data_IF_006809391544
#
_entry.id   IF_006809391544
#
_cell.length_a   1.000
_cell.length_b   1.000
_cell.length_c   1.000
_cell.angle_alpha   90.00
_cell.angle_beta   90.00
_cell.angle_gamma   90.00
#
_symmetry.space_group_name_H-M   'P 1'
#
loop_
_entity.id
_entity.type
_entity.pdbx_description
1 polymer ?
#
# COMPACT_ATOMS: atom_id res chain seq x y z
N UNK A 1 -46.52 -14.03 -26.15
CA UNK A 1 -44.83 -14.18 -25.68
C UNK A 1 -44.48 -13.32 -24.80
N UNK A 2 -43.83 -13.22 -23.43
CA UNK A 2 -43.74 -12.25 -23.21
C UNK A 2 -42.10 -11.88 -23.27
N UNK A 3 -42.21 -10.39 -23.53
CA UNK A 3 -40.45 -10.11 -23.80
C UNK A 3 -40.01 -10.06 -22.67
N UNK A 4 -38.81 -10.67 -22.83
CA UNK A 4 -37.64 -10.52 -21.82
C UNK A 4 -37.10 -9.11 -21.90
N UNK A 5 -37.05 -7.88 -20.87
CA UNK A 5 -36.51 -7.43 -21.00
C UNK A 5 -34.79 -7.00 -20.52
N UNK A 6 -34.01 -6.68 -21.75
CA UNK A 6 -32.79 -7.21 -21.59
C UNK A 6 -32.23 -6.33 -20.56
N UNK A 7 -31.87 -6.27 -18.90
CA UNK A 7 -31.27 -5.06 -18.17
C UNK A 7 -29.75 -4.79 -19.00
N UNK A 8 -29.58 -3.69 -19.17
CA UNK A 8 -28.71 -3.12 -19.82
C UNK A 8 -27.44 -3.51 -18.49
N UNK A 9 -26.57 -4.05 -18.92
CA UNK A 9 -25.18 -3.79 -17.90
C UNK A 9 -24.51 -3.03 -18.26
N UNK A 10 -24.43 -1.86 -17.65
CA UNK A 10 -24.16 -0.70 -17.65
C UNK A 10 -22.53 -1.11 -17.82
N UNK A 11 -21.78 -1.28 -18.84
CA UNK A 11 -20.39 -1.24 -18.30
C UNK A 11 -19.39 -0.25 -18.18
N UNK A 12 -19.16 -0.13 -16.77
CA UNK A 12 -18.43 1.34 -16.15
C UNK A 12 -17.40 1.22 -17.23
N UNK A 13 -17.38 2.43 -17.81
CA UNK A 13 -15.97 3.08 -18.25
C UNK A 13 -15.28 3.06 -17.42
N UNK A 14 -14.01 2.76 -17.14
CA UNK A 14 -13.25 3.52 -16.11
C UNK A 14 -12.68 4.18 -17.16
N UNK A 15 -12.84 5.45 -15.96
CA UNK A 15 -11.80 6.72 -16.44
C UNK A 15 -10.62 6.72 -15.88
N UNK A 16 -9.96 6.98 -16.50
CA UNK A 16 -8.35 7.60 -16.37
C UNK A 16 -8.04 7.59 -14.83
N UNK A 17 -8.62 8.49 -13.91
CA UNK A 17 -8.82 8.10 -12.71
C UNK A 17 -8.94 6.96 -11.88
N UNK A 18 -10.10 6.06 -12.73
CA UNK A 18 -10.15 4.93 -11.62
C UNK A 18 -8.91 4.22 -12.13
N UNK A 19 -8.35 4.00 -13.45
CA UNK A 19 -7.21 3.38 -13.76
C UNK A 19 -5.96 3.55 -12.63
N UNK A 20 -6.01 5.31 -12.36
CA UNK A 20 -4.96 5.52 -11.40
C UNK A 20 -5.04 5.02 -10.55
N UNK A 21 -6.03 5.26 -9.22
CA UNK A 21 -6.54 4.80 -8.26
C UNK A 21 -6.11 3.40 -8.41
N UNK A 22 -6.26 2.52 -8.98
CA UNK A 22 -6.12 1.13 -9.32
C UNK A 22 -5.02 0.51 -9.10
N UNK A 23 -4.06 1.40 -9.99
CA UNK A 23 -2.74 1.04 -9.93
C UNK A 23 -2.11 1.65 -8.59
N UNK A 24 -2.68 2.88 -7.72
CA UNK A 24 -1.88 2.78 -6.47
C UNK A 24 -1.89 2.02 -5.34
N UNK A 25 -3.33 1.34 -5.54
CA UNK A 25 -3.85 0.50 -4.52
C UNK A 25 -3.12 -0.82 -4.79
N UNK A 26 -2.60 -1.46 -6.49
CA UNK A 26 -1.96 -2.22 -6.59
C UNK A 26 -0.32 -2.56 -5.92
N UNK A 27 0.21 -1.29 -6.39
CA UNK A 27 1.34 -1.17 -5.82
C UNK A 27 1.69 -0.86 -4.48
N UNK A 28 0.64 -0.07 -3.18
CA UNK A 28 0.53 -0.52 -1.85
C UNK A 28 0.41 -1.85 -2.10
N UNK A 29 -0.32 -2.89 -2.40
CA UNK A 29 -0.64 -4.41 -2.02
C UNK A 29 0.85 -4.91 -2.18
N UNK A 30 1.72 -4.49 -3.75
CA UNK A 30 3.31 -5.22 -3.58
C UNK A 30 3.87 -4.85 -2.50
N UNK A 31 3.82 -3.46 -1.64
CA UNK A 31 4.85 -3.32 -1.03
C UNK A 31 4.36 -3.90 -0.08
N UNK A 32 2.92 -3.74 0.41
CA UNK A 32 2.34 -4.63 1.59
C UNK A 32 2.90 -5.86 1.77
N UNK A 33 2.97 -6.84 0.61
CA UNK A 33 3.92 -8.38 0.35
C UNK A 33 4.94 -8.23 1.00
N UNK A 34 5.46 -7.30 -0.20
CA UNK A 34 7.33 -7.20 -0.03
C UNK A 34 7.86 -6.88 1.87
N UNK A 35 7.24 -5.96 2.08
CA UNK A 35 7.86 -4.92 3.55
C UNK A 35 6.89 -6.28 4.55
N UNK A 36 5.96 -6.28 4.62
CA UNK A 36 5.67 -6.66 6.49
C UNK A 36 5.90 -7.86 6.73
N UNK A 37 6.90 -7.76 7.85
CA UNK A 37 7.05 -8.76 8.30
C UNK A 37 8.67 -8.42 8.30
N UNK A 38 9.24 -8.02 7.64
CA UNK A 38 10.83 -7.66 7.08
C UNK A 38 11.54 -6.93 8.42
N UNK A 39 12.39 -7.68 9.06
CA UNK A 39 12.98 -7.25 10.02
C UNK A 39 13.92 -5.62 9.28
N UNK A 40 13.80 -4.54 9.45
CA UNK A 40 15.05 -3.37 9.29
C UNK A 40 15.37 -2.96 10.21
N UNK A 41 16.77 -2.38 9.77
CA UNK A 41 17.19 -1.37 10.95
C UNK A 41 16.88 0.52 10.51
N UNK A 42 16.39 0.88 11.53
CA UNK A 42 16.36 2.15 11.44
C UNK A 42 17.47 3.55 11.41
N UNK A 43 17.64 4.95 11.24
CA UNK A 43 18.71 5.18 10.91
C UNK A 43 19.33 5.65 12.69
N UNK A 44 18.60 5.74 13.41
CA UNK A 44 18.68 5.57 14.99
C UNK A 44 19.72 4.03 15.41
N UNK A 45 19.76 3.40 14.58
CA UNK A 45 20.53 2.46 14.70
C UNK A 45 19.83 0.66 15.57
N UNK A 46 18.22 1.13 15.56
CA UNK A 46 17.51 0.13 16.33
C UNK A 46 16.79 -1.05 15.38
N UNK A 47 16.95 -1.89 15.64
CA UNK A 47 15.59 -3.44 14.54
C UNK A 47 14.54 -3.22 15.10
N UNK A 48 13.85 -3.52 14.24
CA UNK A 48 12.28 -3.72 14.53
C UNK A 48 12.16 -4.40 13.12
N UNK A 49 10.41 -5.36 12.90
CA UNK A 49 9.70 -5.81 12.30
C UNK A 49 9.06 -4.52 11.60
N UNK A 50 8.41 -4.43 10.17
CA UNK A 50 7.83 -3.63 9.93
C UNK A 50 6.26 -4.40 9.91
N UNK A 51 5.10 -3.87 10.73
CA UNK A 51 4.11 -4.31 11.25
C UNK A 51 2.87 -3.74 9.93
N UNK A 52 2.88 -2.64 9.71
CA UNK A 52 1.25 -1.82 9.25
C UNK A 52 2.45 -0.90 8.12
N UNK A 53 1.70 -0.62 7.01
CA UNK A 53 2.24 0.45 6.15
C UNK A 53 0.91 1.32 5.26
N UNK A 54 0.85 2.59 5.27
CA UNK A 54 -0.08 2.94 4.64
C UNK A 54 0.22 4.36 4.13
N UNK A 55 -0.68 5.16 3.56
CA UNK A 55 -0.50 5.92 2.43
C UNK A 55 -0.91 7.46 3.24
N UNK A 56 0.27 8.29 3.49
CA UNK A 56 0.11 9.59 4.02
C UNK A 56 0.10 10.85 2.74
N UNK A 57 -0.79 11.31 2.76
CA UNK A 57 -0.97 12.69 1.74
C UNK A 57 -0.15 13.94 1.38
N UNK A 58 1.15 13.96 2.14
CA UNK A 58 2.37 14.29 2.55
C UNK A 58 3.71 13.89 1.95
N UNK A 59 3.98 12.57 2.66
CA UNK A 59 5.63 11.86 2.60
C UNK A 59 4.86 10.32 1.60
N UNK A 60 3.63 10.41 1.53
CA UNK A 60 3.66 9.04 0.24
C UNK A 60 3.65 7.66 1.49
N UNK A 61 4.23 6.71 1.42
CA UNK A 61 4.10 5.35 2.11
C UNK A 61 5.37 5.87 3.07
N UNK A 62 4.29 5.51 4.25
CA UNK A 62 4.42 5.43 6.02
C UNK A 62 4.44 3.80 6.25
N UNK A 63 5.64 3.58 7.08
CA UNK A 63 5.41 2.07 7.92
C UNK A 63 5.21 2.56 9.08
N UNK A 64 4.60 1.03 9.95
CA UNK A 64 5.25 0.85 11.34
C UNK A 64 5.95 0.18 11.59
N UNK A 65 6.43 0.33 12.41
CA UNK A 65 7.55 -0.62 12.96
C UNK A 65 7.61 -1.44 14.24
N UNK A 66 6.96 -3.15 14.57
CA UNK A 66 7.72 -2.85 16.02
C UNK A 66 8.36 -2.86 16.66
N UNK A 67 8.19 -2.37 18.48
CA UNK A 67 9.22 -1.71 19.31
C UNK A 67 9.37 0.07 18.68
N UNK A 68 8.85 0.92 17.70
CA UNK A 68 8.60 1.70 17.83
C UNK A 68 7.37 2.49 17.57
N UNK A 69 7.30 3.82 18.26
CA UNK A 69 5.73 4.50 18.32
C UNK A 69 5.84 5.57 17.04
N UNK A 70 4.87 5.33 15.89
CA UNK A 70 4.12 6.21 15.03
C UNK A 70 4.58 5.33 13.57
N UNK A 71 4.11 6.29 12.64
CA UNK A 71 3.95 5.65 11.38
C UNK A 71 5.54 6.75 10.87
N UNK A 72 6.63 5.44 10.31
CA UNK A 72 7.52 6.44 9.50
C UNK A 72 7.97 6.39 8.28
N UNK A 73 8.28 7.82 7.43
CA UNK A 73 8.48 7.29 6.07
C UNK A 73 9.52 6.24 5.85
N UNK A 74 8.84 5.64 4.84
CA UNK A 74 9.99 4.66 4.10
C UNK A 74 11.65 4.84 3.74
N UNK A 75 11.89 6.37 3.68
CA UNK A 75 13.19 6.90 3.58
C UNK A 75 13.75 6.65 5.04
N UNK A 76 13.16 6.32 6.13
CA UNK A 76 13.86 6.46 7.20
C UNK A 76 14.50 4.78 7.39
N UNK A 77 13.92 3.99 6.96
CA UNK A 77 14.47 2.11 6.73
C UNK A 77 15.80 2.24 6.53
N UNK A 78 16.59 1.67 6.80
CA UNK A 78 17.98 1.05 5.93
C UNK A 78 17.76 -0.60 5.73
N UNK A 79 17.77 -1.32 4.91
CA UNK A 79 17.84 -2.53 4.81
C UNK A 79 19.36 -3.38 4.74
N UNK A 80 18.94 -3.93 6.16
CA UNK A 80 20.32 -5.02 5.83
C UNK A 80 20.59 -6.17 4.71
N UNK A 81 20.95 -5.50 4.29
CA UNK A 81 21.18 -6.77 2.93
C UNK A 81 21.86 -7.51 3.67
N UNK A 82 22.04 -9.21 4.00
CA UNK A 82 22.70 -9.77 3.96
C UNK A 82 23.00 -11.08 3.20
#
# INVERSE_FOLDING_TARGET
>A
MPQRSAIPVFQKVMSTGDERARNILRELHAAEEELLGRTVVMSDGKAGAINGIELDGVHGLRISISGHHGHWPISTIRYIQG
#
